data_IF_281269632422
#
_entry.id   IF_281269632422
#
_cell.length_a   1.000
_cell.length_b   1.000
_cell.length_c   1.000
_cell.angle_alpha   90.00
_cell.angle_beta   90.00
_cell.angle_gamma   90.00
#
_symmetry.space_group_name_H-M   'P 1'
#
loop_
_entity.id
_entity.type
_entity.pdbx_description
1 polymer ?
#
# COMPACT_ATOMS: atom_id res chain seq x y z
N UNK A 1 -6.55 -19.63 -10.04
CA UNK A 1 -6.01 -18.67 -9.62
C UNK A 1 -6.60 -17.77 -10.26
N UNK A 2 -7.10 -16.64 -9.42
CA UNK A 2 -7.83 -15.51 -9.81
C UNK A 2 -6.78 -14.85 -10.05
N UNK A 3 -7.59 -13.56 -10.78
CA UNK A 3 -5.95 -12.39 -11.93
C UNK A 3 -5.48 -11.74 -10.84
N UNK A 4 -6.64 -11.16 -9.66
CA UNK A 4 -5.85 -10.39 -8.71
C UNK A 4 -5.15 -11.18 -8.13
N UNK A 5 -5.07 -12.65 -7.67
CA UNK A 5 -3.45 -13.34 -6.64
C UNK A 5 -2.86 -13.33 -7.86
N UNK A 6 -2.45 -13.66 -8.98
CA UNK A 6 -1.61 -13.30 -9.90
C UNK A 6 -0.68 -12.12 -9.80
N UNK A 7 -2.21 -10.67 -9.79
CA UNK A 7 -1.23 -9.87 -9.35
C UNK A 7 -0.61 -9.68 -8.36
N UNK A 8 -1.31 -9.42 -6.92
CA UNK A 8 -0.40 -9.56 -6.14
C UNK A 8 0.87 -10.28 -5.62
N UNK A 9 0.86 -11.49 -6.12
CA UNK A 9 2.29 -12.28 -6.29
C UNK A 9 3.10 -11.47 -7.52
N UNK A 10 2.63 -10.99 -8.03
CA UNK A 10 3.70 -9.89 -9.09
C UNK A 10 3.92 -8.88 -8.59
N UNK A 11 3.73 -8.32 -7.36
CA UNK A 11 4.29 -7.21 -6.51
C UNK A 11 5.06 -7.63 -5.99
N UNK A 12 5.56 -8.92 -5.62
CA UNK A 12 6.75 -9.52 -4.77
C UNK A 12 7.79 -9.90 -5.95
N UNK A 13 7.39 -10.13 -7.10
CA UNK A 13 8.21 -10.93 -8.21
C UNK A 13 7.29 -9.89 -9.61
N UNK A 14 7.83 -8.26 -9.23
CA UNK A 14 7.96 -7.38 -10.59
C UNK A 14 8.58 -8.12 -11.70
N UNK A 15 8.07 -8.54 -12.96
CA UNK A 15 9.33 -8.57 -14.08
C UNK A 15 10.16 -7.47 -14.59
N UNK A 16 10.73 -7.50 -15.16
CA UNK A 16 11.37 -6.35 -15.58
C UNK A 16 10.39 -5.48 -16.64
N UNK A 17 9.88 -5.63 -17.40
CA UNK A 17 8.88 -5.59 -18.19
C UNK A 17 7.57 -4.85 -17.46
N UNK A 18 7.17 -5.22 -16.75
CA UNK A 18 6.50 -4.39 -15.71
C UNK A 18 7.13 -3.86 -14.80
N UNK A 19 7.94 -4.10 -14.20
CA UNK A 19 9.00 -3.04 -13.05
C UNK A 19 9.04 -1.65 -14.31
N UNK A 20 9.65 -1.71 -15.18
CA UNK A 20 10.06 -0.51 -15.98
C UNK A 20 8.86 0.63 -16.18
N UNK A 21 7.95 0.27 -16.63
CA UNK A 21 6.29 1.11 -16.07
C UNK A 21 5.65 1.30 -15.02
N UNK A 22 6.36 0.49 -14.09
CA UNK A 22 5.23 1.25 -12.74
C UNK A 22 6.58 1.54 -11.78
N UNK A 23 7.48 1.24 -11.99
CA UNK A 23 8.80 2.05 -11.45
C UNK A 23 8.84 3.70 -12.31
N UNK A 24 8.80 3.26 -13.13
CA UNK A 24 8.77 5.04 -13.52
C UNK A 24 8.15 5.99 -13.16
N UNK A 25 6.74 5.58 -12.64
CA UNK A 25 5.81 6.42 -11.85
C UNK A 25 6.41 6.80 -10.61
N UNK A 26 6.73 5.91 -9.23
CA UNK A 26 6.98 5.82 -8.45
C UNK A 26 8.09 5.97 -8.18
N UNK A 27 9.18 5.59 -8.60
CA UNK A 27 10.49 5.69 -8.07
C UNK A 27 11.87 6.31 -7.39
N UNK A 28 10.88 7.87 -7.57
CA UNK A 28 11.42 8.58 -6.93
C UNK A 28 10.94 8.69 -5.35
N UNK A 29 9.47 8.50 -5.19
CA UNK A 29 9.12 8.40 -3.71
C UNK A 29 9.53 6.95 -3.43
N UNK A 30 8.99 5.80 -4.02
CA UNK A 30 10.42 4.69 -3.56
C UNK A 30 11.21 4.93 -3.18
N UNK A 31 12.18 5.57 -4.03
CA UNK A 31 14.05 4.93 -4.01
C UNK A 31 14.36 6.09 -2.21
N UNK A 32 13.00 6.74 -1.84
CA UNK A 32 13.35 8.12 -0.57
C UNK A 32 13.64 7.44 0.32
N UNK A 33 14.67 7.75 1.12
CA UNK A 33 14.77 7.43 2.67
C UNK A 33 13.69 6.97 3.74
N UNK A 34 12.62 7.77 3.83
CA UNK A 34 10.92 7.96 4.07
C UNK A 34 10.28 6.98 4.28
N UNK A 35 10.07 6.37 2.64
CA UNK A 35 9.06 5.48 1.89
C UNK A 35 10.80 4.10 2.55
N UNK A 36 11.83 4.00 2.29
CA UNK A 36 12.51 3.38 2.43
C UNK A 36 12.56 2.28 4.04
N UNK A 37 12.39 3.32 4.28
CA UNK A 37 12.41 3.28 6.16
C UNK A 37 11.30 2.55 6.84
N UNK A 38 10.03 2.36 5.53
CA UNK A 38 9.18 1.66 6.51
C UNK A 38 9.41 -0.07 6.26
N UNK A 39 10.78 -0.42 5.92
CA UNK A 39 10.95 -1.90 5.92
C UNK A 39 10.97 -2.59 7.50
N UNK A 40 11.35 -1.57 8.14
CA UNK A 40 11.62 -1.77 9.59
C UNK A 40 10.57 -1.64 10.23
N UNK A 41 9.07 -1.56 10.00
CA UNK A 41 7.90 -1.50 10.55
C UNK A 41 7.45 -2.85 10.50
N UNK A 42 6.70 -3.90 11.08
CA UNK A 42 6.09 -5.02 10.74
C UNK A 42 4.57 -4.52 11.03
N UNK A 43 3.94 -5.13 9.28
CA UNK A 43 2.58 -4.55 9.15
C UNK A 43 1.84 -5.88 9.35
N UNK A 44 2.06 -6.90 8.98
CA UNK A 44 1.10 -8.20 9.03
C UNK A 44 2.42 -9.54 8.98
N UNK A 45 2.13 -9.69 10.03
CA UNK A 45 3.20 -11.35 10.57
C UNK A 45 4.71 -10.80 10.38
N UNK A 46 4.93 -11.90 9.29
CA UNK A 46 6.26 -11.78 8.41
C UNK A 46 6.03 -10.91 7.31
N UNK A 47 4.90 -9.94 7.14
CA UNK A 47 4.99 -8.70 6.29
C UNK A 47 5.59 -7.49 6.55
N UNK A 48 6.27 -6.60 6.17
CA UNK A 48 6.57 -5.05 6.84
C UNK A 48 5.73 -4.20 5.84
N UNK A 49 6.44 -3.27 6.21
CA UNK A 49 5.10 -2.11 5.62
C UNK A 49 5.61 -1.51 4.40
N UNK A 50 6.89 -1.96 3.97
CA UNK A 50 7.47 -1.38 2.48
C UNK A 50 6.82 -2.64 1.70
N UNK A 51 6.46 -3.72 1.98
CA UNK A 51 6.20 -4.96 1.54
C UNK A 51 4.77 -4.55 1.30
N UNK A 52 3.81 -4.31 2.15
CA UNK A 52 2.56 -3.99 2.26
C UNK A 52 2.05 -3.04 1.25
N UNK A 53 2.85 -1.66 1.20
CA UNK A 53 2.11 -0.73 0.99
C UNK A 53 3.03 -0.64 -0.69
N UNK A 54 4.30 -1.42 -1.21
CA UNK A 54 4.16 -1.97 -2.54
C UNK A 54 3.15 -2.43 -3.48
N UNK A 55 2.76 -3.53 -2.73
CA UNK A 55 2.01 -4.53 -2.99
C UNK A 55 0.20 -3.82 -3.79
N UNK A 56 0.09 -3.36 -2.33
CA UNK A 56 -1.22 -1.94 -2.67
C UNK A 56 -0.57 -1.03 -3.97
N UNK A 57 0.24 -1.06 -3.80
CA UNK A 57 0.41 0.47 -4.94
C UNK A 57 0.70 -0.33 -6.13
N UNK A 58 0.85 -1.55 -6.25
CA UNK A 58 1.39 -1.89 -7.53
C UNK A 58 -0.30 -2.66 -7.92
N UNK A 59 -0.91 -3.26 -7.26
CA UNK A 59 -2.00 -3.70 -7.43
C UNK A 59 -3.15 -2.86 -7.83
N UNK A 60 -3.21 -1.81 -7.13
CA UNK A 60 -4.31 -0.54 -7.61
C UNK A 60 -3.66 0.38 -8.42
N UNK A 61 -2.59 0.14 -8.86
CA UNK A 61 -1.97 0.89 -10.81
C UNK A 61 -2.65 -0.52 -11.83
N UNK A 62 -2.36 -1.57 -11.44
CA UNK A 62 -2.95 -2.66 -12.40
C UNK A 62 -4.40 -2.62 -12.84
N UNK A 63 -5.31 -1.92 -11.82
CA UNK A 63 -6.37 -1.83 -11.52
C UNK A 63 -7.24 -1.05 -12.27
N UNK A 64 -6.63 0.24 -11.92
CA UNK A 64 -7.01 1.64 -12.20
C UNK A 64 -6.13 1.76 -14.23
N UNK A 65 -5.25 1.07 -14.89
CA UNK A 65 -4.89 1.31 -15.14
C UNK A 65 -6.08 -0.12 -16.50
N UNK A 66 -6.05 -0.81 -16.41
CA UNK A 66 -6.98 -1.67 -16.60
C UNK A 66 -8.80 -0.80 -16.72
N UNK A 67 -9.37 0.09 -16.03
CA UNK A 67 -10.35 0.71 -15.90
C UNK A 67 -10.19 1.84 -16.99
N UNK A 68 -8.99 2.13 -17.34
CA UNK A 68 -8.74 3.58 -17.88
C UNK A 68 -9.03 4.61 -17.17
N UNK A 69 -8.55 4.73 -15.90
CA UNK A 69 -8.33 5.98 -14.96
C UNK A 69 -7.21 6.31 -15.18
N UNK A 70 -6.76 7.32 -14.01
CA UNK A 70 -5.17 7.69 -13.58
C UNK A 70 -4.74 6.83 -12.96
N UNK A 71 -4.02 5.70 -13.73
CA UNK A 71 -3.04 5.41 -12.78
C UNK A 71 -2.09 5.36 -12.62
N UNK A 72 -1.49 6.56 -13.01
CA UNK A 72 -0.39 7.46 -12.55
C UNK A 72 -0.66 8.01 -10.86
N UNK A 73 -1.26 8.94 -10.51
CA UNK A 73 -1.83 9.29 -9.56
C UNK A 73 -2.04 8.22 -8.70
N UNK A 74 -2.79 6.84 -9.00
CA UNK A 74 -3.14 5.76 -7.87
C UNK A 74 -2.32 5.39 -7.67
N UNK A 75 -1.09 5.32 -8.28
CA UNK A 75 0.14 4.08 -8.10
C UNK A 75 1.12 4.89 -7.04
N UNK A 76 1.15 6.53 -7.44
CA UNK A 76 2.05 7.30 -5.97
C UNK A 76 1.58 7.61 -5.12
N UNK A 77 0.23 7.97 -5.21
CA UNK A 77 -1.06 8.39 -4.27
C UNK A 77 -1.10 6.95 -2.87
N UNK A 78 -1.30 5.71 -3.46
CA UNK A 78 -1.37 4.38 -2.78
C UNK A 78 -0.01 3.74 -2.48
N UNK A 79 1.36 4.01 -3.07
CA UNK A 79 2.13 4.06 -2.20
C UNK A 79 3.04 4.62 -1.03
N UNK A 80 1.91 5.86 -0.62
CA UNK A 80 2.07 6.53 0.35
C UNK A 80 0.93 6.30 1.24
N UNK A 81 -0.01 5.93 1.54
CA UNK A 81 -1.14 5.75 2.27
C UNK A 81 -0.74 5.55 4.06
N UNK A 82 0.09 4.45 3.69
CA UNK A 82 0.65 3.92 5.22
C UNK A 82 2.02 4.40 5.63
N UNK A 83 2.65 6.20 5.09
CA UNK A 83 3.85 6.44 5.21
C UNK A 83 3.51 7.11 6.54
N UNK A 84 3.60 6.01 7.37
CA UNK A 84 3.99 6.46 8.95
C UNK A 84 5.14 5.87 9.81
N UNK A 85 5.66 6.13 10.48
CA UNK A 85 7.09 6.06 11.69
C UNK A 85 6.62 5.42 12.41
N UNK A 86 5.98 4.78 13.02
CA UNK A 86 5.67 3.68 14.44
C UNK A 86 4.94 2.82 14.20
N UNK A 87 5.57 1.49 15.55
CA UNK A 87 4.95 0.21 15.63
C UNK A 87 3.54 0.49 16.28
N UNK A 88 2.14 0.08 15.18
CA UNK A 88 0.75 0.04 15.69
C UNK A 88 0.04 -0.63 17.01
N UNK A 89 1.35 -1.51 16.85
CA UNK A 89 1.40 -2.32 17.99
C UNK A 89 2.01 -2.06 19.41
N UNK A 90 2.38 -1.13 19.55
CA UNK A 90 3.54 -0.91 20.65
C UNK A 90 2.18 -0.19 21.44
N UNK A 91 1.68 -0.48 22.25
CA UNK A 91 0.81 -0.25 23.34
C UNK A 91 1.26 1.55 24.34
N UNK A 92 2.29 1.81 24.06
CA UNK A 92 3.17 2.47 25.37
C UNK A 92 2.60 3.77 24.67
N UNK A 93 2.51 4.02 23.01
CA UNK A 93 2.64 5.66 22.85
C UNK A 93 0.87 6.28 22.88
N UNK A 94 0.87 7.41 22.91
CA UNK A 94 -0.16 8.51 22.80
C UNK A 94 -0.85 8.32 21.18
N UNK A 95 0.01 7.52 20.09
CA UNK A 95 -0.83 7.59 19.02
C UNK A 95 -1.68 6.56 19.12
N UNK A 96 -1.80 5.31 19.43
CA UNK A 96 -2.49 4.43 19.55
C UNK A 96 -4.74 4.32 19.67
N UNK A 97 -4.85 5.11 20.13
CA UNK A 97 -6.51 4.94 19.87
C UNK A 97 -6.89 6.12 19.96
N UNK A 98 -7.68 6.25 18.62
CA UNK A 98 -8.17 5.41 17.30
C UNK A 98 -7.17 5.26 16.10
N UNK A 99 -6.11 4.43 16.51
CA UNK A 99 -5.25 4.31 15.39
C UNK A 99 -5.64 4.13 13.80
N UNK A 100 -6.86 3.33 14.05
CA UNK A 100 -7.18 3.13 12.01
C UNK A 100 -7.95 4.84 11.89
N UNK A 101 -8.12 5.77 12.83
CA UNK A 101 -8.61 7.28 12.67
C UNK A 101 -6.95 8.05 12.25
N UNK A 102 -6.37 7.91 13.01
CA UNK A 102 -5.02 8.76 13.09
C UNK A 102 -3.73 8.25 11.83
N UNK A 103 -3.53 7.44 11.79
CA UNK A 103 -2.71 6.53 10.99
C UNK A 103 -3.20 7.33 9.57
N UNK A 104 -4.05 7.57 8.82
CA UNK A 104 -4.02 8.61 7.44
C UNK A 104 -3.92 9.65 7.38
N UNK A 105 -3.85 10.33 8.68
CA UNK A 105 -3.30 12.10 8.74
C UNK A 105 -2.59 12.09 9.03
N UNK A 106 -1.83 11.14 9.85
CA UNK A 106 -0.02 10.84 10.34
C UNK A 106 0.27 10.87 8.48
N UNK A 107 -0.32 9.75 8.04
CA UNK A 107 0.91 9.48 6.72
C UNK A 107 0.46 10.39 5.34
N UNK A 108 -0.63 11.37 5.87
CA UNK A 108 -0.78 12.23 4.69
C UNK A 108 0.11 13.34 4.86
N UNK A 109 0.23 13.84 6.33
CA UNK A 109 1.16 14.67 6.92
C UNK A 109 2.72 14.73 5.97
N UNK A 110 2.61 13.41 6.33
CA UNK A 110 4.43 12.99 5.78
C UNK A 110 4.71 12.74 3.87
N UNK A 111 3.72 12.12 3.45
CA UNK A 111 3.53 12.46 2.05
C UNK A 111 3.32 13.78 1.87
N UNK A 112 2.93 14.66 2.41
CA UNK A 112 2.87 16.41 2.37
C UNK A 112 4.53 16.75 2.32
N UNK A 113 5.31 16.48 3.64
CA UNK A 113 6.23 16.62 3.62
C UNK A 113 7.79 16.31 2.31
N UNK A 114 7.29 15.14 2.06
CA UNK A 114 8.48 13.85 1.49
C UNK A 114 8.19 14.53 -0.31
N UNK A 115 6.74 14.86 -0.14
CA UNK A 115 6.15 15.53 -1.69
C UNK A 115 5.73 16.88 -2.07
N UNK A 116 6.04 18.03 -2.00
CA UNK A 116 5.37 19.34 -1.64
C UNK A 116 4.35 19.41 -2.98
N UNK A 117 4.36 18.51 -4.49
CA UNK A 117 3.84 18.46 -5.26
C UNK A 117 2.66 17.34 -5.51
N UNK A 118 2.59 17.00 -4.14
CA UNK A 118 1.63 15.90 -3.90
C UNK A 118 -0.22 16.80 -4.40
N UNK A 119 -0.83 15.69 -5.46
CA UNK A 119 -2.03 16.04 -5.70
C UNK A 119 -2.99 15.79 -4.52
N UNK A 120 -4.20 16.75 -4.83
CA UNK A 120 -5.34 16.56 -4.46
C UNK A 120 -5.96 15.12 -4.02
N UNK A 121 -6.14 14.56 -5.40
CA UNK A 121 -6.31 12.98 -5.32
C UNK A 121 -5.28 11.88 -4.77
N UNK A 122 -4.05 12.01 -4.85
CA UNK A 122 -3.42 11.68 -4.16
C UNK A 122 -3.73 11.63 -2.43
N UNK A 123 -3.88 12.93 -1.88
CA UNK A 123 -4.14 13.14 -0.75
C UNK A 123 -5.51 12.48 -0.45
N UNK A 124 -6.51 12.53 -0.77
CA UNK A 124 -8.16 11.96 -0.76
C UNK A 124 -8.07 10.37 -0.80
N UNK A 125 -6.89 9.99 -1.36
CA UNK A 125 -6.42 8.78 -1.18
C UNK A 125 -5.73 7.86 -0.08
N UNK A 126 -4.93 9.10 0.49
CA UNK A 126 -4.02 8.56 1.62
C UNK A 126 -5.19 8.71 2.61
N UNK A 127 -5.95 9.92 2.84
CA UNK A 127 -6.83 10.44 4.29
C UNK A 127 -8.33 9.36 4.28
N UNK A 128 -8.25 8.92 2.83
CA UNK A 128 -9.80 8.58 2.47
C UNK A 128 -9.78 6.46 2.99
N UNK A 129 -8.58 6.15 2.67
CA UNK A 129 -7.99 4.55 2.38
C UNK A 129 -9.13 3.81 3.94
N UNK A 130 -9.52 4.39 4.73
CA UNK A 130 -9.87 3.73 5.55
C UNK A 130 -11.60 3.94 5.57
N UNK A 131 -12.07 4.28 4.57
CA UNK A 131 -13.53 4.14 4.56
C UNK A 131 -13.77 2.49 4.20
N UNK A 132 -14.89 2.30 4.80
CA UNK A 132 -16.28 3.10 5.84
C UNK A 132 -15.82 3.47 7.49
N UNK A 133 -14.76 2.31 7.47
CA UNK A 133 -14.10 2.76 8.85
C UNK A 133 -14.66 4.04 9.29
N UNK A 134 -13.54 5.02 8.67
CA UNK A 134 -13.88 6.53 8.77
C UNK A 134 -15.00 6.52 7.99
N UNK A 135 -15.80 7.62 8.57
CA UNK A 135 -17.28 7.75 8.33
C UNK A 135 -17.47 9.01 7.02
N UNK A 136 -16.12 9.49 6.35
CA UNK A 136 -16.00 10.45 5.57
C UNK A 136 -16.01 9.35 4.00
N UNK A 137 -17.09 9.49 2.90
CA UNK A 137 -16.51 8.62 1.51
C UNK A 137 -15.11 9.63 1.28
N UNK A 138 -14.60 9.01 -0.16
CA UNK A 138 -13.33 9.25 -0.59
C UNK A 138 -14.50 10.47 -1.95
N UNK A 139 -13.79 11.04 -2.05
CA UNK A 139 -14.18 12.63 -3.13
C UNK A 139 -14.28 12.31 -4.77
N UNK A 140 -12.89 11.03 -5.08
CA UNK A 140 -12.30 10.77 -6.23
C UNK A 140 -12.61 9.31 -6.64
N UNK A 141 -13.63 9.13 -7.71
CA UNK A 141 -13.64 7.67 -8.14
C UNK A 141 -11.89 6.63 -7.79
N UNK A 142 -11.34 7.20 -7.99
CA UNK A 142 -9.74 5.88 -7.96
C UNK A 142 -9.60 6.05 -6.50
N UNK A 143 -9.94 6.76 -5.67
CA UNK A 143 -9.58 7.01 -4.21
C UNK A 143 -10.46 5.24 -3.55
N UNK A 144 -11.53 4.91 -4.20
CA UNK A 144 -12.20 3.84 -4.09
C UNK A 144 -11.40 2.36 -4.20
N UNK A 145 -10.66 2.26 -5.21
CA UNK A 145 -9.54 1.10 -5.45
C UNK A 145 -8.73 0.95 -4.77
N UNK A 146 -8.19 2.38 -3.62
CA UNK A 146 -7.17 2.17 -2.43
C UNK A 146 -8.11 1.12 -1.16
N UNK A 147 -9.07 1.39 -1.16
CA UNK A 147 -10.15 0.97 -0.10
C UNK A 147 -10.15 -0.66 -0.12
N UNK A 148 -10.18 -1.20 -1.51
CA UNK A 148 -10.32 -2.34 -1.90
C UNK A 148 -8.95 -3.60 -2.05
N UNK A 149 -8.23 -2.51 -2.57
CA UNK A 149 -7.14 -3.28 -2.68
C UNK A 149 -6.19 -3.56 -1.35
N UNK A 150 -6.17 -2.26 -0.58
CA UNK A 150 -5.37 -2.16 0.61
C UNK A 150 -6.25 -3.72 1.89
N UNK A 151 -7.40 -3.38 1.97
CA UNK A 151 -7.75 -4.86 2.79
C UNK A 151 -7.66 -6.12 1.87
N UNK A 152 -7.79 -5.98 0.72
CA UNK A 152 -7.25 -7.37 -0.19
C UNK A 152 -6.24 -7.81 0.31
N UNK A 153 -4.82 -6.83 0.35
CA UNK A 153 -3.63 -7.41 0.67
C UNK A 153 -3.04 -7.75 2.05
N UNK A 154 -3.71 -6.74 2.62
CA UNK A 154 -3.91 -7.40 4.12
C UNK A 154 -4.48 -8.64 4.51
N UNK A 155 -5.52 -9.14 3.67
CA UNK A 155 -6.11 -10.78 4.03
C UNK A 155 -5.48 -11.43 3.57
N UNK A 156 -4.56 -11.11 2.66
CA UNK A 156 -3.49 -12.17 1.84
C UNK A 156 -2.56 -12.31 2.53
N UNK A 157 -1.97 -11.14 2.72
CA UNK A 157 -0.63 -11.48 4.04
C UNK A 157 -1.28 -12.04 5.50
N UNK A 158 -2.14 -11.81 6.06
CA UNK A 158 -2.46 -12.51 6.88
C UNK A 158 -2.97 -14.02 6.94
N UNK A 159 -3.45 -14.70 5.53
CA UNK A 159 -4.00 -16.14 5.38
C UNK A 159 -2.36 -16.58 4.95
N UNK A 160 -1.72 -15.95 4.44
CA UNK A 160 0.04 -16.39 4.17
C UNK A 160 0.36 -16.58 5.15
N UNK A 161 0.44 -15.60 6.16
CA UNK A 161 1.55 -16.09 7.21
C UNK A 161 0.87 -16.99 8.10
N UNK A 162 -0.71 -17.33 8.49
CA UNK A 162 -1.29 -18.11 9.20
C UNK A 162 -1.47 -19.90 8.68
N UNK A 163 -1.34 -19.69 7.41
CA UNK A 163 -1.58 -20.99 6.61
C UNK A 163 -0.13 -21.69 5.87
N UNK A 164 0.94 -22.42 7.03
CA UNK A 164 1.51 -23.60 7.24
C UNK A 164 2.00 -23.85 5.47
N UNK A 165 0.64 -24.07 4.49
CA UNK A 165 1.08 -24.59 3.39
C UNK A 165 1.03 -23.50 2.81
N UNK A 166 0.19 -22.26 2.80
CA UNK A 166 0.32 -21.27 1.73
C UNK A 166 1.58 -20.41 1.92
N UNK A 167 2.07 -20.47 3.00
CA UNK A 167 3.59 -19.62 3.68
C UNK A 167 4.35 -20.36 2.67
N UNK A 168 4.69 -21.82 2.65
CA UNK A 168 5.40 -22.92 1.99
C UNK A 168 5.60 -22.33 0.44
N UNK A 169 4.05 -21.96 -0.19
CA UNK A 169 4.01 -22.02 -1.17
C UNK A 169 4.82 -20.81 -2.00
N UNK A 170 4.12 -19.54 -0.91
CA UNK A 170 4.53 -18.22 -1.37
C UNK A 170 5.79 -17.80 -1.04
N UNK A 171 6.25 -18.32 -0.32
CA UNK A 171 8.22 -18.50 -0.39
C UNK A 171 8.98 -19.04 -1.31
N UNK A 172 8.38 -20.27 -1.91
CA UNK A 172 8.63 -20.68 -3.23
C UNK A 172 8.58 -20.17 -3.96
N UNK A 173 7.45 -19.54 -4.33
CA UNK A 173 7.20 -18.34 -5.64
C UNK A 173 7.63 -17.00 -5.60
N UNK A 174 8.26 -16.25 -4.56
CA UNK A 174 9.25 -15.31 -4.38
C UNK A 174 10.49 -15.36 -4.26
N UNK A 175 11.44 -17.09 -4.47
CA UNK A 175 12.54 -17.40 -4.65
C UNK A 175 13.02 -17.83 -5.68
N UNK A 176 12.00 -18.02 -6.96
CA UNK A 176 12.15 -18.50 -8.17
C UNK A 176 12.20 -17.46 -9.25
#
# INVERSE_FOLDING_TARGET
MTKLFKHYILSYKLKPETKCEYMSLVSDLYNSDQVQSLEQYEQHLDINRLQHVTSVSYLSYKIAKRLGWDYRTVARGTLLHDLFYYDWRDASGDWHRPHGYKHPKFACRNAIELNKNISEKEKDMIVHHMFPFTVVPPRYKESYIIIFTDKYCAWRELYYSLSKKYKRKFNKLIKD
#
